data_IF_835713438540
#
_entry.id   IF_835713438540
#
_cell.length_a   1.000
_cell.length_b   1.000
_cell.length_c   1.000
_cell.angle_alpha   90.00
_cell.angle_beta   90.00
_cell.angle_gamma   90.00
#
_symmetry.space_group_name_H-M   'P 1'
#
loop_
_entity.id
_entity.type
_entity.pdbx_description
1 polymer ?
#
# COMPACT_ATOMS: atom_id res chain seq x y z
N UNK A 1 2.33 -30.71 -12.82
CA UNK A 1 0.87 -30.01 -13.07
C UNK A 1 0.25 -29.72 -12.03
N UNK A 2 -0.69 -30.06 -10.80
CA UNK A 2 -0.64 -29.49 -9.62
C UNK A 2 0.04 -28.29 -9.23
N UNK A 3 1.27 -28.36 -8.97
CA UNK A 3 2.40 -27.45 -7.90
C UNK A 3 1.61 -25.86 -8.81
N UNK A 4 1.89 -25.65 -10.25
CA UNK A 4 1.21 -24.53 -11.09
C UNK A 4 -0.26 -24.03 -11.13
N UNK A 5 -0.57 -25.00 -10.71
CA UNK A 5 -2.56 -24.51 -10.66
C UNK A 5 -2.38 -23.99 -8.91
N UNK A 6 -2.23 -24.31 -7.77
CA UNK A 6 -1.92 -23.74 -6.54
C UNK A 6 -1.42 -22.67 -6.15
N UNK A 7 -0.09 -22.35 -7.48
CA UNK A 7 0.54 -20.91 -6.81
C UNK A 7 -0.98 -20.03 -7.74
N UNK A 8 -1.38 -20.19 -8.79
CA UNK A 8 -2.32 -19.35 -9.81
C UNK A 8 -3.41 -19.05 -8.53
N UNK A 9 -4.27 -20.54 -7.82
CA UNK A 9 -5.19 -20.25 -7.12
C UNK A 9 -4.46 -19.36 -5.98
N UNK A 10 -3.41 -19.21 -5.11
CA UNK A 10 -2.87 -18.83 -4.11
C UNK A 10 -2.79 -17.49 -4.68
N UNK A 11 -2.29 -17.13 -5.44
CA UNK A 11 -2.13 -15.55 -6.04
C UNK A 11 -3.90 -14.97 -6.61
N UNK A 12 -4.71 -15.50 -7.00
CA UNK A 12 -6.11 -15.03 -7.33
C UNK A 12 -6.92 -14.80 -5.65
N UNK A 13 -6.32 -15.51 -4.39
CA UNK A 13 -7.23 -15.51 -3.32
C UNK A 13 -6.59 -14.43 -2.83
N UNK A 14 -4.97 -13.83 -2.56
CA UNK A 14 -4.45 -12.55 -2.41
C UNK A 14 -4.97 -11.34 -3.00
N UNK A 15 -4.99 -11.77 -4.57
CA UNK A 15 -5.77 -10.23 -5.14
C UNK A 15 -7.29 -9.95 -4.38
N UNK A 16 -8.24 -11.02 -4.52
CA UNK A 16 -9.44 -10.99 -3.91
C UNK A 16 -9.40 -10.47 -2.40
N UNK A 17 -8.33 -10.64 -1.60
CA UNK A 17 -8.41 -10.32 -0.44
C UNK A 17 -8.05 -9.36 0.09
N UNK A 18 -6.87 -8.71 -0.79
CA UNK A 18 -6.52 -7.36 -1.07
C UNK A 18 -7.56 -6.26 -1.47
N UNK A 19 -8.19 -6.46 -2.82
CA UNK A 19 -9.43 -5.55 -2.96
C UNK A 19 -10.27 -5.73 -1.64
N UNK A 20 -10.51 -6.72 -1.23
CA UNK A 20 -11.38 -6.58 0.18
C UNK A 20 -11.30 -5.60 1.23
N UNK A 21 -9.95 -5.74 1.86
CA UNK A 21 -9.50 -4.90 2.53
C UNK A 21 -9.23 -3.10 1.91
N UNK A 22 -8.65 -2.91 0.55
CA UNK A 22 -8.97 -1.78 0.16
C UNK A 22 -10.26 -0.97 0.21
N UNK A 23 -11.56 -2.15 -0.30
CA UNK A 23 -13.24 -1.59 0.44
C UNK A 23 -13.27 -1.40 1.84
N UNK A 24 -12.98 -2.05 2.04
CA UNK A 24 -12.82 -1.59 3.89
C UNK A 24 -12.69 -0.17 4.29
N UNK A 25 -11.15 0.06 3.77
CA UNK A 25 -10.06 0.93 4.24
C UNK A 25 -10.89 2.21 3.35
N UNK A 26 -11.49 2.04 2.51
CA UNK A 26 -12.11 3.01 1.83
C UNK A 26 -13.43 3.27 2.03
N UNK A 27 -14.00 2.38 2.70
CA UNK A 27 -15.35 2.15 3.36
C UNK A 27 -14.97 3.47 4.39
N UNK A 28 -14.14 3.31 5.79
CA UNK A 28 -13.96 3.55 6.91
C UNK A 28 -13.09 5.34 7.20
N UNK A 29 -12.61 4.95 5.97
CA UNK A 29 -11.45 6.76 6.11
C UNK A 29 -12.62 7.49 5.53
N UNK A 30 -13.19 7.23 4.47
CA UNK A 30 -14.44 7.81 3.85
C UNK A 30 -15.27 8.57 5.09
N UNK A 31 -15.53 7.58 5.26
CA UNK A 31 -16.58 7.72 6.50
C UNK A 31 -15.91 8.46 6.94
N UNK A 32 -14.72 8.70 7.77
CA UNK A 32 -14.10 9.55 8.64
C UNK A 32 -14.15 10.65 7.91
N UNK A 33 -13.56 11.07 6.93
CA UNK A 33 -13.56 11.94 6.09
C UNK A 33 -14.32 12.86 6.07
N UNK A 34 -15.46 11.95 5.43
CA UNK A 34 -17.05 12.26 5.60
C UNK A 34 -17.87 13.45 6.77
N UNK A 35 -17.76 12.98 7.40
CA UNK A 35 -18.08 13.00 9.02
C UNK A 35 -17.16 14.19 9.84
N UNK A 36 -16.17 14.19 9.67
CA UNK A 36 -14.63 15.07 10.25
C UNK A 36 -15.03 16.22 9.56
N UNK A 37 -15.77 16.82 8.20
CA UNK A 37 -15.72 17.69 7.63
C UNK A 37 -14.76 19.04 7.78
N UNK A 38 -14.27 20.02 6.73
CA UNK A 38 -13.28 21.13 6.99
C UNK A 38 -14.31 22.23 8.03
N UNK A 39 -13.81 22.33 9.55
CA UNK A 39 -14.69 23.63 10.16
C UNK A 39 -13.59 24.35 10.43
N UNK A 40 -14.33 25.36 10.86
CA UNK A 40 -13.69 26.58 11.33
C UNK A 40 -13.57 26.13 13.35
N UNK A 41 -12.82 26.67 14.36
CA UNK A 41 -12.73 26.86 15.41
C UNK A 41 -12.42 28.01 16.06
N UNK A 42 -12.61 29.04 17.20
CA UNK A 42 -12.35 29.38 17.71
C UNK A 42 -11.12 29.17 18.77
N UNK A 43 -9.86 30.01 18.49
CA UNK A 43 -8.94 29.34 19.56
C UNK A 43 -8.22 30.61 20.11
N UNK A 44 -7.45 30.80 21.28
CA UNK A 44 -7.63 31.72 22.15
C UNK A 44 -5.76 31.34 22.53
N UNK A 45 -4.88 31.98 21.84
CA UNK A 45 -3.64 32.38 21.76
C UNK A 45 -3.19 33.50 22.71
N UNK A 46 -2.23 33.45 23.50
CA UNK A 46 -1.50 34.40 24.45
C UNK A 46 -1.66 35.80 23.63
N UNK A 47 -1.67 35.96 22.34
CA UNK A 47 -1.56 37.28 21.67
C UNK A 47 -2.93 37.62 20.91
N UNK A 48 -3.90 36.76 21.54
CA UNK A 48 -5.41 37.03 21.00
C UNK A 48 -6.20 35.93 20.60
N UNK A 49 -7.27 35.97 20.28
CA UNK A 49 -8.29 35.09 19.74
C UNK A 49 -8.41 35.57 17.72
N UNK A 50 -8.42 34.03 17.33
CA UNK A 50 -8.54 34.40 15.71
C UNK A 50 -9.29 33.02 15.45
N UNK A 51 -10.04 33.13 14.39
CA UNK A 51 -10.62 32.22 13.71
C UNK A 51 -9.65 31.04 12.85
N UNK A 52 -9.43 30.05 13.28
CA UNK A 52 -8.81 28.90 13.06
C UNK A 52 -9.22 27.72 11.70
N UNK A 53 -9.02 27.87 10.31
CA UNK A 53 -9.94 26.59 9.67
C UNK A 53 -9.07 25.32 9.62
N UNK A 54 -9.64 24.33 10.30
CA UNK A 54 -9.35 22.93 10.07
C UNK A 54 -9.75 22.10 9.00
N UNK A 55 -9.30 21.61 7.90
CA UNK A 55 -8.71 21.22 7.06
C UNK A 55 -9.20 19.75 7.43
N UNK A 56 -9.75 18.51 6.76
CA UNK A 56 -9.49 16.91 6.82
C UNK A 56 -7.57 17.11 6.64
N UNK A 57 -7.45 16.13 7.69
CA UNK A 57 -5.97 15.66 7.94
C UNK A 57 -5.40 15.48 6.50
N UNK A 58 -4.21 15.33 5.46
CA UNK A 58 -3.67 15.15 4.40
C UNK A 58 -3.46 13.41 4.71
N UNK A 59 -3.00 12.83 5.89
CA UNK A 59 -2.93 11.53 5.57
C UNK A 59 -4.10 10.57 5.52
N UNK A 60 -5.08 11.41 5.78
CA UNK A 60 -6.33 10.32 5.42
C UNK A 60 -6.98 10.27 3.91
N UNK A 61 -6.38 11.22 3.57
CA UNK A 61 -6.47 11.40 1.82
C UNK A 61 -5.67 10.40 0.96
N UNK A 62 -4.07 10.46 1.51
CA UNK A 62 -3.18 9.63 1.22
C UNK A 62 -3.78 7.91 1.37
N UNK A 63 -4.24 7.92 2.73
CA UNK A 63 -5.20 6.37 3.18
C UNK A 63 -6.14 6.02 2.40
N UNK A 64 -6.80 6.69 1.78
CA UNK A 64 -7.22 6.40 0.96
C UNK A 64 -6.98 6.70 -0.73
N UNK A 65 -6.03 7.57 -1.55
CA UNK A 65 -5.50 7.10 -2.53
C UNK A 65 -4.51 5.47 -2.29
N UNK A 66 -4.72 5.41 -1.65
CA UNK A 66 -3.82 3.72 -1.45
C UNK A 66 -4.77 2.95 -1.90
N UNK A 67 -6.29 3.19 -0.88
CA UNK A 67 -7.05 2.01 -1.25
C UNK A 67 -7.63 1.93 -2.73
N UNK A 68 -7.81 3.46 -3.40
CA UNK A 68 -7.78 3.83 -4.85
C UNK A 68 -6.85 2.90 -5.42
N UNK A 69 -5.71 3.12 -5.58
CA UNK A 69 -4.38 2.56 -6.09
C UNK A 69 -4.35 1.37 -6.40
N UNK A 70 -4.86 0.21 -5.00
CA UNK A 70 -4.86 -0.95 -4.85
C UNK A 70 -6.26 -1.49 -5.83
N UNK A 71 -7.62 -0.57 -5.91
CA UNK A 71 -8.08 -1.07 -6.98
C UNK A 71 -8.07 -1.02 -8.65
N UNK A 72 -7.26 -0.39 -8.67
CA UNK A 72 -6.45 -0.25 -10.31
C UNK A 72 -5.31 -1.01 -10.53
N UNK A 73 -4.31 -1.92 -9.13
CA UNK A 73 -3.62 -2.81 -9.27
C UNK A 73 -4.20 -3.92 -9.80
N UNK A 74 -5.14 -4.23 -9.28
CA UNK A 74 -5.66 -5.44 -9.10
C UNK A 74 -6.48 -5.64 -10.88
N UNK A 75 -6.85 -4.67 -10.91
CA UNK A 75 -7.49 -4.37 -12.39
C UNK A 75 -6.73 -4.72 -13.54
N UNK A 76 -5.14 -3.46 -13.19
CA UNK A 76 -4.24 -4.31 -14.01
C UNK A 76 -3.67 -5.43 -13.86
N UNK A 77 -3.38 -5.92 -13.16
CA UNK A 77 -3.21 -7.62 -13.11
C UNK A 77 -3.86 -8.34 -13.72
N UNK A 78 -5.57 -8.45 -13.20
CA UNK A 78 -6.32 -9.39 -14.07
C UNK A 78 -6.26 -9.58 -15.72
N UNK A 79 -6.30 -7.73 -16.17
CA UNK A 79 -5.87 -7.76 -17.76
C UNK A 79 -4.23 -8.38 -18.07
N UNK A 80 -3.32 -7.78 -17.68
CA UNK A 80 -2.06 -8.48 -17.94
C UNK A 80 -1.90 -9.75 -18.08
N UNK A 81 -2.88 -10.68 -17.14
CA UNK A 81 -3.20 -12.18 -16.81
C UNK A 81 -3.30 -12.92 -18.36
N UNK A 82 -4.53 -11.88 -18.83
CA UNK A 82 -5.38 -12.19 -19.58
C UNK A 82 -4.48 -11.94 -21.06
N UNK A 83 -4.17 -11.11 -21.57
CA UNK A 83 -3.45 -10.38 -22.46
C UNK A 83 -2.04 -10.93 -22.48
N UNK A 84 -1.21 -10.80 -21.86
CA UNK A 84 0.48 -11.11 -22.29
C UNK A 84 0.71 -12.13 -20.89
N UNK A 85 0.48 -13.37 -20.88
CA UNK A 85 0.51 -14.09 -20.36
C UNK A 85 2.34 -14.60 -20.20
N UNK A 86 3.15 -14.31 -21.03
CA UNK A 86 4.67 -14.45 -21.28
C UNK A 86 5.66 -13.77 -21.56
N UNK A 87 5.04 -12.31 -21.23
CA UNK A 87 6.12 -11.01 -21.45
C UNK A 87 7.11 -11.17 -20.34
N UNK A 88 8.57 -10.55 -20.68
CA UNK A 88 9.16 -10.79 -19.47
C UNK A 88 9.02 -9.01 -19.50
N UNK A 89 8.95 -8.21 -20.22
CA UNK A 89 8.36 -7.16 -20.00
C UNK A 89 7.30 -6.66 -18.93
N UNK A 90 6.29 -7.38 -19.05
CA UNK A 90 5.42 -7.60 -17.86
C UNK A 90 5.22 -7.86 -16.34
N UNK A 91 6.37 -8.70 -16.52
CA UNK A 91 6.84 -9.55 -15.27
C UNK A 91 7.62 -8.01 -14.41
N UNK A 92 8.33 -7.11 -14.88
CA UNK A 92 9.35 -6.20 -14.47
C UNK A 92 8.25 -4.98 -13.58
N UNK A 93 7.28 -4.73 -14.98
CA UNK A 93 6.31 -3.86 -14.74
C UNK A 93 5.53 -4.09 -13.34
N UNK A 94 4.99 -5.44 -12.96
CA UNK A 94 4.57 -6.33 -11.94
C UNK A 94 5.27 -5.99 -10.54
N UNK A 95 6.21 -6.11 -10.73
CA UNK A 95 7.46 -6.09 -9.59
C UNK A 95 6.93 -4.38 -9.08
N UNK A 96 7.63 -3.46 -10.34
CA UNK A 96 7.48 -2.17 -10.51
C UNK A 96 5.90 -1.70 -9.09
N UNK A 97 4.73 -1.87 -9.65
CA UNK A 97 3.59 -1.40 -9.15
C UNK A 97 3.62 -2.36 -7.67
N UNK A 98 4.08 -3.99 -7.29
CA UNK A 98 3.93 -4.34 -6.43
C UNK A 98 4.53 -3.46 -5.42
N UNK A 99 6.19 -2.69 -5.98
CA UNK A 99 6.81 -2.22 -5.32
C UNK A 99 6.32 -0.61 -4.49
N UNK A 100 5.62 -0.30 -5.60
CA UNK A 100 4.95 1.65 -4.82
C UNK A 100 3.92 0.93 -4.25
N UNK A 101 3.31 -0.12 -4.52
CA UNK A 101 1.95 -0.85 -3.33
C UNK A 101 2.39 -0.61 -2.38
N UNK A 102 3.32 -2.13 -1.98
CA UNK A 102 4.02 -1.62 -0.58
C UNK A 102 4.43 -0.79 0.24
N UNK A 103 5.43 0.72 -0.70
CA UNK A 103 5.83 1.21 -0.02
C UNK A 103 4.81 2.42 0.37
N UNK A 104 3.49 2.43 -0.36
CA UNK A 104 2.92 3.57 -0.51
C UNK A 104 1.79 3.03 0.77
N UNK A 105 1.43 1.98 0.90
CA UNK A 105 0.39 1.44 1.90
C UNK A 105 1.35 1.27 3.41
N UNK A 106 2.73 1.20 3.28
CA UNK A 106 3.33 1.29 4.49
C UNK A 106 3.29 2.68 5.44
N UNK A 107 3.55 3.74 4.16
CA UNK A 107 3.50 5.27 4.97
C UNK A 107 2.12 5.24 5.01
N UNK A 108 1.11 5.00 4.30
CA UNK A 108 -0.31 5.27 4.61
C UNK A 108 -0.85 4.91 5.87
N UNK A 109 -0.72 4.05 6.50
CA UNK A 109 -1.08 3.50 7.74
C UNK A 109 -0.16 3.90 8.82
N UNK A 110 0.96 3.93 8.67
CA UNK A 110 1.73 5.08 9.53
C UNK A 110 1.42 6.36 9.64
N UNK A 111 1.05 7.20 8.48
CA UNK A 111 0.64 8.31 8.79
C UNK A 111 -0.50 8.60 9.48
N UNK A 112 -1.51 8.11 9.01
CA UNK A 112 -3.03 7.77 10.11
C UNK A 112 -2.60 7.60 11.47
N UNK A 113 -1.72 6.50 11.71
CA UNK A 113 -1.49 5.97 13.20
C UNK A 113 -1.02 7.02 13.99
N UNK A 114 0.00 7.84 13.46
CA UNK A 114 0.84 9.23 14.13
C UNK A 114 -0.99 9.87 14.01
N UNK A 115 -1.30 10.66 13.12
CA UNK A 115 -2.66 11.28 13.05
C UNK A 115 -3.60 11.36 13.94
N UNK A 116 -3.90 9.98 14.60
CA UNK A 116 -4.30 9.35 15.33
C UNK A 116 -4.13 9.63 16.90
N UNK A 117 -2.89 9.40 17.20
CA UNK A 117 -2.47 10.09 18.43
C UNK A 117 -2.34 11.66 18.89
N UNK A 118 -2.38 12.50 17.70
CA UNK A 118 -2.70 13.45 18.04
C UNK A 118 -4.43 14.41 18.16
N UNK A 119 -4.10 15.72 19.08
CA UNK A 119 -5.20 16.09 19.57
C UNK A 119 -6.41 16.28 18.28
N UNK A 120 -6.21 16.01 17.39
CA UNK A 120 -7.49 16.25 16.21
C UNK A 120 -8.38 15.07 16.70
N UNK A 121 -8.37 14.13 17.16
CA UNK A 121 -8.78 13.04 17.28
C UNK A 121 -9.03 13.26 19.12
N UNK A 122 -8.63 13.91 20.05
CA UNK A 122 -9.07 14.07 20.70
C UNK A 122 -10.59 14.56 21.96
N UNK A 123 -10.78 15.78 20.98
CA UNK A 123 -12.09 16.18 20.97
C UNK A 123 -13.26 15.38 20.47
N UNK A 124 -13.26 14.08 20.81
CA UNK A 124 -14.46 13.50 21.16
C UNK A 124 -15.40 12.86 19.98
N UNK A 125 -14.75 13.17 18.75
CA UNK A 125 -15.50 12.53 17.22
C UNK A 125 -15.73 11.32 17.26
N UNK A 126 -16.47 10.78 17.66
CA UNK A 126 -16.77 9.12 16.82
C UNK A 126 -15.87 8.69 15.66
N UNK A 127 -15.81 9.74 15.00
CA UNK A 127 -14.83 9.28 14.04
C UNK A 127 -13.96 9.14 13.78
N UNK A 128 -12.84 9.27 14.74
CA UNK A 128 -11.38 8.79 15.42
C UNK A 128 -11.43 7.65 15.34
N UNK A 129 -12.68 6.82 15.91
CA UNK A 129 -12.30 4.94 15.93
C UNK A 129 -12.47 4.42 15.03
N UNK A 130 -13.31 4.72 14.15
CA UNK A 130 -13.35 4.01 12.83
C UNK A 130 -11.89 4.06 12.30
N UNK A 131 -11.31 5.01 12.31
CA UNK A 131 -9.66 5.28 11.49
C UNK A 131 -8.83 4.10 12.23
N UNK A 132 -8.73 4.13 13.33
CA UNK A 132 -8.52 2.63 13.89
C UNK A 132 -8.50 1.43 13.20
N UNK A 133 -9.86 1.27 12.40
CA UNK A 133 -9.80 0.17 11.60
C UNK A 133 -9.21 0.12 10.44
N UNK A 134 -9.62 1.21 10.14
CA UNK A 134 -8.91 1.91 8.56
C UNK A 134 -7.72 1.69 8.71
N UNK A 135 -6.44 2.29 9.94
CA UNK A 135 -5.31 1.51 10.09
C UNK A 135 -4.97 0.23 9.98
N UNK A 136 -5.66 -0.51 11.30
CA UNK A 136 -5.41 -2.02 11.04
C UNK A 136 -5.37 -2.72 9.46
N UNK A 137 -6.35 -2.34 8.76
CA UNK A 137 -6.75 -3.16 7.69
C UNK A 137 -5.59 -2.46 7.04
N UNK A 138 -5.09 -1.06 7.10
CA UNK A 138 -4.12 -0.74 5.79
C UNK A 138 -2.55 -1.46 6.38
N UNK A 139 -2.28 -2.40 7.67
CA UNK A 139 -1.35 -2.34 7.94
C UNK A 139 -1.31 -3.86 7.59
N UNK A 140 -2.69 -4.70 7.55
CA UNK A 140 -2.88 -6.02 7.05
C UNK A 140 -3.15 -5.80 5.18
N UNK A 141 -2.84 -5.12 4.34
CA UNK A 141 -2.99 -4.38 3.61
C UNK A 141 -1.58 -4.48 2.79
N UNK A 142 -0.99 -3.96 3.85
CA UNK A 142 0.61 -3.94 3.48
C UNK A 142 1.18 -4.94 3.41
N UNK A 143 1.01 -5.63 4.65
CA UNK A 143 1.63 -7.20 4.41
C UNK A 143 1.05 -7.90 3.30
N UNK A 144 -0.18 -8.15 2.74
CA UNK A 144 -0.84 -8.86 1.66
C UNK A 144 0.54 -8.31 0.17
N UNK A 145 0.37 -7.13 0.42
CA UNK A 145 1.86 -6.74 -0.85
C UNK A 145 2.68 -6.83 -0.15
N UNK A 146 3.63 -7.18 0.81
CA UNK A 146 4.61 -7.69 1.11
C UNK A 146 4.43 -8.95 0.64
N UNK A 147 3.61 -9.80 0.44
CA UNK A 147 3.45 -11.40 0.39
C UNK A 147 3.63 -11.37 -1.37
N UNK A 148 2.82 -10.92 -2.47
CA UNK A 148 2.50 -10.45 -3.50
C UNK A 148 3.93 -10.08 -3.89
N UNK A 149 4.13 -8.95 -3.49
CA UNK A 149 5.66 -8.76 -4.03
C UNK A 149 6.81 -9.57 -3.75
N UNK A 150 7.17 -10.32 -2.89
CA UNK A 150 7.89 -11.57 -3.03
C UNK A 150 7.53 -12.45 -3.76
N UNK A 151 6.44 -13.45 -3.85
CA UNK A 151 6.19 -14.07 -5.13
C UNK A 151 6.51 -13.95 -6.31
N UNK A 152 6.69 -12.18 -6.61
CA UNK A 152 6.68 -11.82 -7.94
C UNK A 152 7.96 -11.59 -8.25
N UNK A 153 8.57 -11.10 -7.07
CA UNK A 153 10.16 -11.16 -6.96
C UNK A 153 11.13 -12.48 -7.32
N UNK A 154 10.94 -13.38 -6.25
CA UNK A 154 11.67 -14.29 -6.19
C UNK A 154 11.91 -15.83 -7.94
N UNK A 155 10.96 -15.23 -8.31
CA UNK A 155 11.21 -15.76 -9.70
C UNK A 155 12.11 -15.30 -11.20
N UNK A 156 12.11 -13.57 -10.42
CA UNK A 156 13.23 -12.62 -11.34
C UNK A 156 14.41 -12.70 -10.91
N UNK A 157 14.44 -12.96 -9.69
CA UNK A 157 15.65 -12.85 -9.15
C UNK A 157 16.91 -14.26 -8.97
N UNK A 158 15.85 -15.46 -9.07
CA UNK A 158 16.92 -16.28 -9.69
C UNK A 158 17.25 -16.61 -11.26
N UNK A 159 16.16 -15.90 -11.93
CA UNK A 159 17.08 -15.91 -13.21
C UNK A 159 18.25 -14.68 -13.85
N UNK A 160 18.56 -14.12 -12.35
CA UNK A 160 19.94 -13.18 -12.44
C UNK A 160 20.92 -14.61 -12.61
N UNK A 161 21.69 -14.55 -13.24
CA UNK A 161 23.27 -15.37 -13.42
C UNK A 161 24.44 -14.81 -12.04
N UNK A 162 23.98 -15.53 -10.95
CA UNK A 162 25.14 -15.14 -10.33
C UNK A 162 26.50 -14.73 -10.86
N UNK A 163 26.66 -13.55 -10.88
CA UNK A 163 28.12 -12.75 -11.33
C UNK A 163 29.55 -14.37 -10.84
N UNK A 164 29.74 -14.62 -12.24
CA UNK A 164 31.17 -15.69 -11.98
C UNK A 164 32.29 -14.88 -11.58
N UNK A 165 33.19 -15.47 -10.17
CA UNK A 165 34.33 -14.75 -10.05
C UNK A 165 35.11 -15.47 -10.81
N UNK A 166 35.60 -14.22 -11.55
CA UNK A 166 36.94 -14.34 -12.27
C UNK A 166 38.06 -14.54 -11.65
N UNK A 167 38.43 -16.27 -11.82
CA UNK A 167 39.51 -16.70 -11.38
C UNK A 167 40.55 -16.07 -12.34
N UNK A 168 40.97 -15.50 -12.22
CA UNK A 168 42.46 -14.87 -13.16
C UNK A 168 43.43 -15.66 -12.67
N UNK A 169 43.69 -16.63 -13.49
CA UNK A 169 44.76 -17.85 -13.78
C UNK A 169 45.96 -16.83 -14.62
N UNK A 170 46.94 -16.41 -13.30
CA UNK A 170 48.10 -15.91 -13.63
C UNK A 170 48.81 -17.18 -14.40
N UNK A 171 48.96 -17.44 -15.61
CA UNK A 171 50.08 -17.98 -16.46
C UNK A 171 50.37 -16.91 -17.31
N UNK A 172 51.61 -16.80 -17.00
CA UNK A 172 52.72 -16.41 -17.85
C UNK A 172 53.90 -15.53 -17.00
N UNK A 173 54.76 -16.74 -17.22
CA UNK A 173 56.23 -16.15 -17.45
C UNK A 173 57.07 -17.15 -18.11
N UNK A 174 57.68 -17.16 -19.32
CA UNK A 174 58.53 -18.10 -19.93
C UNK A 174 60.13 -17.40 -19.68
#
# INVERSE_FOLDING_TARGET
>A
MTLNMTNRMLDHVLRVLQLIFAIIVMGSDGYAIHVFRGHTVHEHFDFGSFYDYYGVPNAWGFLMFCAGWTVLTVIYHTIARIRFPDGALIGYINVVVETVAVLSWLAGFIAVAVQISTDTCSTGKNSCKILIVATVFGALEWLLFMITAALTAIPISKKFPKPKASTTGSDTAI
#
